data_IF_408325048492
#
_entry.id   IF_408325048492
#
_cell.length_a   1.000
_cell.length_b   1.000
_cell.length_c   1.000
_cell.angle_alpha   90.00
_cell.angle_beta   90.00
_cell.angle_gamma   90.00
#
_symmetry.space_group_name_H-M   'P 1'
#
loop_
_entity.id
_entity.type
_entity.pdbx_description
1 polymer ?
#
# COMPACT_ATOMS: atom_id res chain seq x y z
N UNK A 1 -22.18 -3.55 -2.16
CA UNK A 1 -21.47 -3.03 -0.94
C UNK A 1 -20.31 -3.48 -0.50
N UNK A 2 -19.44 -2.82 -0.77
CA UNK A 2 -18.47 -3.04 0.37
C UNK A 2 -18.41 -2.88 1.43
N UNK A 3 -18.31 -4.24 2.13
CA UNK A 3 -18.34 -4.53 3.45
C UNK A 3 -17.15 -3.73 4.10
N UNK A 4 -17.81 -2.87 5.58
CA UNK A 4 -16.88 -1.99 6.55
C UNK A 4 -15.07 -2.81 6.55
N UNK A 5 -14.97 -3.95 6.35
CA UNK A 5 -13.31 -4.37 6.51
C UNK A 5 -12.68 -3.90 5.23
N UNK A 6 -13.61 -3.98 3.86
CA UNK A 6 -12.89 -3.94 2.91
C UNK A 6 -12.61 -2.11 2.53
N UNK A 7 -13.61 -1.69 3.40
CA UNK A 7 -13.22 -0.07 3.43
C UNK A 7 -12.07 -0.07 4.40
N UNK A 8 -11.99 -0.32 5.12
CA UNK A 8 -10.91 -0.27 6.15
C UNK A 8 -9.73 -0.43 5.60
N UNK A 9 -9.54 -1.80 5.27
CA UNK A 9 -8.24 -2.08 4.39
C UNK A 9 -7.41 -1.37 3.29
N UNK A 10 -8.76 -0.54 2.25
CA UNK A 10 -8.39 0.17 1.20
C UNK A 10 -8.30 1.68 2.28
N UNK A 11 -8.02 2.14 3.05
CA UNK A 11 -7.09 3.17 4.44
C UNK A 11 -6.04 2.85 4.81
N UNK A 12 -5.87 1.82 5.12
CA UNK A 12 -4.72 0.86 5.85
C UNK A 12 -3.72 0.67 5.00
N UNK A 13 -4.15 0.08 3.77
CA UNK A 13 -2.89 -0.28 2.92
C UNK A 13 -1.98 0.83 2.62
N UNK A 14 -2.46 2.21 2.22
CA UNK A 14 -1.58 3.51 1.76
C UNK A 14 -1.23 4.00 3.30
N UNK A 15 -1.38 3.89 4.64
CA UNK A 15 -0.97 4.36 5.77
C UNK A 15 0.52 2.74 6.34
N UNK A 16 0.40 1.74 5.65
CA UNK A 16 1.38 0.83 5.86
C UNK A 16 2.34 1.15 5.09
N UNK A 17 2.36 1.51 3.43
CA UNK A 17 3.59 1.67 2.96
C UNK A 17 3.94 3.18 3.61
N UNK A 18 3.38 3.73 4.06
CA UNK A 18 4.04 5.41 4.33
C UNK A 18 5.26 4.80 5.96
N UNK A 19 5.10 3.79 6.36
CA UNK A 19 5.59 3.02 7.24
C UNK A 19 7.26 2.60 6.98
N UNK A 20 7.16 2.80 5.50
CA UNK A 20 8.50 2.29 4.96
C UNK A 20 9.26 3.88 4.78
N UNK A 21 8.42 4.68 5.11
CA UNK A 21 9.06 5.93 4.60
C UNK A 21 10.15 6.02 5.30
N UNK A 22 10.79 6.06 6.77
CA UNK A 22 11.76 6.20 7.16
C UNK A 22 12.89 6.14 6.97
N UNK A 23 12.55 4.30 6.76
CA UNK A 23 14.15 3.85 5.82
C UNK A 23 15.08 4.37 4.70
N UNK A 24 13.69 4.71 3.90
CA UNK A 24 13.55 5.31 2.48
C UNK A 24 14.55 6.44 2.21
N UNK A 25 13.25 7.52 3.28
CA UNK A 25 14.08 8.96 3.10
C UNK A 25 15.36 9.32 3.47
N UNK A 26 16.20 8.34 4.38
CA UNK A 26 17.72 8.50 4.47
C UNK A 26 18.76 8.44 3.43
N UNK A 27 18.23 7.28 2.36
CA UNK A 27 18.80 7.01 1.29
C UNK A 27 19.05 7.46 -0.05
N UNK A 28 17.75 7.60 -0.34
CA UNK A 28 16.49 7.96 -1.49
C UNK A 28 15.33 9.05 -1.17
N UNK A 29 15.79 10.84 -0.75
CA UNK A 29 15.07 11.56 0.45
C UNK A 29 13.80 11.96 -1.10
N UNK A 30 14.53 12.55 -2.21
CA UNK A 30 13.61 12.66 -2.97
C UNK A 30 12.43 12.04 -3.31
N UNK A 31 12.87 10.95 -3.86
CA UNK A 31 11.73 9.86 -4.41
C UNK A 31 10.78 9.36 -3.95
N UNK A 32 11.52 8.99 -2.19
CA UNK A 32 10.49 8.56 -1.08
C UNK A 32 9.75 9.61 -0.28
N UNK A 33 9.98 10.98 -0.59
CA UNK A 33 8.94 12.12 -0.20
C UNK A 33 8.00 12.21 -1.19
N UNK A 34 8.31 11.63 -2.70
CA UNK A 34 7.17 12.13 -3.95
C UNK A 34 6.09 10.61 -3.63
N UNK A 35 7.15 9.43 -3.42
CA UNK A 35 6.09 8.33 -2.94
C UNK A 35 5.34 8.24 -1.99
N UNK A 36 5.71 9.24 -0.90
CA UNK A 36 4.71 9.32 0.81
C UNK A 36 3.65 10.55 0.29
N UNK A 37 3.84 11.27 -0.44
CA UNK A 37 2.85 12.72 -1.00
C UNK A 37 1.89 11.94 -1.79
N UNK A 38 2.31 10.80 -2.52
CA UNK A 38 1.25 10.15 -3.59
C UNK A 38 0.55 9.41 -2.46
N UNK A 39 0.85 8.34 -1.73
CA UNK A 39 0.29 7.33 -0.70
C UNK A 39 -0.70 8.41 -0.45
N UNK A 40 -0.33 9.75 0.28
CA UNK A 40 -1.53 10.01 1.12
C UNK A 40 -2.84 10.54 0.36
N UNK A 41 -3.08 10.79 -0.99
CA UNK A 41 -3.78 10.85 -2.05
C UNK A 41 -4.71 9.70 -1.73
N UNK A 42 -4.49 8.58 -1.91
CA UNK A 42 -5.69 7.54 -1.92
C UNK A 42 -5.68 7.47 -0.38
N UNK A 43 -4.92 7.28 0.37
CA UNK A 43 -5.35 7.60 2.23
C UNK A 43 -6.71 8.29 2.48
N UNK A 44 -6.45 9.85 1.61
CA UNK A 44 -7.47 11.01 1.72
C UNK A 44 -8.88 10.47 0.92
N UNK A 45 -8.92 9.72 -0.23
CA UNK A 45 -9.56 9.50 -0.90
C UNK A 45 -10.58 8.56 -0.41
N UNK A 46 -10.18 7.30 0.21
CA UNK A 46 -10.68 6.31 1.16
C UNK A 46 -11.23 6.58 1.61
N UNK A 47 -10.76 7.46 2.62
CA UNK A 47 -11.53 7.93 4.22
C UNK A 47 -12.28 9.22 3.88
N UNK A 48 -12.24 9.43 2.23
CA UNK A 48 -13.50 10.30 2.36
C UNK A 48 -14.44 9.45 1.60
N UNK A 49 -14.52 8.09 0.76
CA UNK A 49 -15.24 7.48 0.28
C UNK A 49 -16.16 6.39 1.14
N UNK A 50 -15.33 6.28 2.89
CA UNK A 50 -15.36 5.93 3.82
C UNK A 50 -16.29 6.10 4.82
N UNK A 51 -16.12 7.21 4.97
CA UNK A 51 -16.71 8.65 5.61
C UNK A 51 -18.16 8.84 5.22
N UNK A 52 -18.23 9.46 3.73
CA UNK A 52 -19.34 10.38 2.99
C UNK A 52 -20.04 9.17 2.82
N UNK A 53 -20.07 7.75 1.79
CA UNK A 53 -20.39 7.24 1.52
C UNK A 53 -21.15 5.70 2.44
N UNK A 54 -19.99 5.40 3.03
CA UNK A 54 -20.38 4.77 4.93
C UNK A 54 -20.95 4.97 5.97
N UNK A 55 -20.90 6.16 6.24
CA UNK A 55 -21.55 6.77 7.64
C UNK A 55 -22.49 7.66 7.22
N UNK A 56 -22.00 8.84 6.29
CA UNK A 56 -22.79 10.49 6.20
C UNK A 56 -23.80 9.86 5.48
N UNK A 57 -24.01 8.96 4.42
CA UNK A 57 -25.01 8.89 3.94
C UNK A 57 -26.32 7.54 3.89
N UNK A 58 -25.65 6.85 4.62
CA UNK A 58 -26.45 5.80 5.65
C UNK A 58 -27.64 6.99 6.74
N UNK A 59 -26.85 7.79 7.41
CA UNK A 59 -27.51 8.66 8.51
C UNK A 59 -28.14 9.81 7.64
N UNK A 60 -28.40 9.58 6.66
CA UNK A 60 -29.21 10.65 6.11
C UNK A 60 -28.80 12.41 5.89
N UNK A 61 -27.35 12.18 6.15
CA UNK A 61 -26.52 13.23 6.14
C UNK A 61 -26.30 14.00 4.89
N UNK A 62 -26.04 13.05 3.84
CA UNK A 62 -25.53 13.41 2.85
C UNK A 62 -26.91 13.05 1.51
N UNK A 63 -27.15 13.69 1.16
CA UNK A 63 -27.84 13.01 -0.43
C UNK A 63 -27.00 12.71 -1.48
N UNK A 64 -27.28 10.93 -1.62
CA UNK A 64 -26.42 10.59 -1.69
C UNK A 64 -25.43 10.71 -3.65
N UNK A 65 -24.50 10.92 -3.78
CA UNK A 65 -23.75 11.92 -4.37
C UNK A 65 -23.70 12.10 -5.52
N UNK A 66 -24.23 12.98 -6.31
CA UNK A 66 -23.18 13.07 -7.62
C UNK A 66 -22.84 14.45 -7.80
N UNK A 67 -21.34 14.29 -7.93
CA UNK A 67 -20.31 15.21 -8.10
C UNK A 67 -18.79 15.03 -7.80
N UNK A 68 -18.10 15.47 -7.53
CA UNK A 68 -16.33 15.20 -7.55
C UNK A 68 -16.36 14.51 -6.69
N UNK A 69 -16.92 13.68 -5.72
CA UNK A 69 -16.54 13.09 -4.91
C UNK A 69 -16.68 11.36 -5.33
N UNK A 70 -17.70 11.51 -6.24
CA UNK A 70 -17.81 10.06 -7.53
C UNK A 70 -16.54 9.45 -7.86
N UNK A 71 -15.49 10.87 -8.41
CA UNK A 71 -14.20 10.14 -8.82
C UNK A 71 -12.95 9.77 -7.68
N UNK A 72 -13.29 10.18 -6.91
CA UNK A 72 -12.45 9.47 -5.56
C UNK A 72 -11.95 8.44 -5.15
N UNK A 73 -12.75 7.38 -5.77
CA UNK A 73 -12.46 5.75 -5.50
C UNK A 73 -11.73 5.72 -6.86
N UNK A 74 -11.79 6.22 -7.64
CA UNK A 74 -11.03 6.30 -9.39
C UNK A 74 -9.35 6.94 -8.78
N UNK A 75 -9.41 7.82 -8.18
CA UNK A 75 -8.33 8.73 -8.49
C UNK A 75 -7.22 8.14 -7.12
N UNK A 76 -8.27 7.27 -5.94
CA UNK A 76 -7.50 6.74 -5.20
C UNK A 76 -7.22 5.45 -5.62
N UNK A 77 -7.73 4.60 -6.37
CA UNK A 77 -7.18 3.50 -6.94
C UNK A 77 -5.92 3.72 -7.82
N UNK A 78 -6.14 4.94 -8.56
CA UNK A 78 -4.75 5.22 -9.39
C UNK A 78 -3.39 5.72 -8.58
N UNK A 79 -4.01 6.74 -7.80
CA UNK A 79 -2.69 7.37 -6.75
C UNK A 79 -2.04 5.74 -6.01
N UNK A 80 -2.87 4.85 -5.39
CA UNK A 80 -2.43 3.68 -4.70
C UNK A 80 -1.24 2.74 -5.30
N UNK A 81 -1.60 2.51 -6.98
CA UNK A 81 -0.79 2.06 -7.48
C UNK A 81 0.52 2.49 -7.87
N UNK A 82 0.71 3.45 -8.04
CA UNK A 82 1.49 5.04 -8.13
C UNK A 82 2.35 4.80 -6.82
N UNK A 83 2.05 5.06 -5.89
CA UNK A 83 2.51 5.34 -4.43
C UNK A 83 3.52 3.49 -4.23
N UNK A 84 2.41 2.54 -4.84
CA UNK A 84 3.66 1.26 -4.98
C UNK A 84 4.25 0.60 -5.56
N UNK A 85 4.60 1.39 -7.00
CA UNK A 85 5.04 1.69 -7.80
C UNK A 85 6.45 2.43 -7.15
N UNK A 86 6.50 3.69 -7.19
CA UNK A 86 7.20 4.59 -6.50
C UNK A 86 7.94 4.18 -5.53
N UNK A 87 7.44 3.04 -4.22
CA UNK A 87 8.07 2.48 -2.91
C UNK A 87 8.38 1.65 -3.51
N UNK A 88 8.29 0.95 -4.06
CA UNK A 88 9.13 -0.45 -4.78
C UNK A 88 9.86 0.39 -5.89
N UNK A 89 10.40 0.74 -6.92
CA UNK A 89 11.42 1.19 -7.18
C UNK A 89 12.29 1.93 -6.28
N UNK A 90 11.51 2.85 -5.13
CA UNK A 90 12.41 3.42 -4.15
C UNK A 90 13.13 2.25 -3.34
N UNK A 91 12.57 1.17 -2.67
CA UNK A 91 13.02 -0.36 -1.67
C UNK A 91 14.77 -0.53 -3.20
N UNK A 92 14.18 -0.62 -4.57
CA UNK A 92 15.28 -1.79 -4.91
C UNK A 92 16.38 -0.44 -5.00
N UNK A 93 16.05 1.17 -5.16
CA UNK A 93 17.20 2.07 -5.19
C UNK A 93 17.97 2.05 -4.04
N UNK A 94 17.19 1.96 -2.80
CA UNK A 94 18.09 2.12 -1.88
C UNK A 94 19.25 1.32 -0.91
N UNK A 95 18.58 -0.05 -1.48
CA UNK A 95 18.94 -1.25 -1.19
C UNK A 95 18.78 -1.44 0.61
N UNK A 96 17.99 -0.96 1.62
CA UNK A 96 17.52 -0.92 2.68
C UNK A 96 16.69 -1.90 3.03
N UNK A 97 15.90 -2.57 1.71
CA UNK A 97 14.97 -3.43 2.50
C UNK A 97 15.60 -5.05 1.57
N UNK A 98 14.59 -6.45 1.98
CA UNK A 98 15.38 -7.06 1.11
C UNK A 98 14.59 -7.22 -0.51
N UNK A 99 15.10 -7.50 -1.54
CA UNK A 99 14.84 -6.94 -2.96
C UNK A 99 13.75 -7.82 -3.09
N UNK A 100 13.30 -8.66 -2.50
CA UNK A 100 11.77 -9.40 -2.34
C UNK A 100 10.67 -8.59 -2.18
N UNK A 101 10.90 -7.54 -1.23
CA UNK A 101 9.75 -6.39 -0.85
C UNK A 101 9.88 -5.36 -2.01
N UNK A 102 10.79 -5.78 -2.31
CA UNK A 102 10.95 -3.97 -3.85
C UNK A 102 10.19 -4.79 -5.12
N UNK A 103 10.12 -5.92 -5.33
CA UNK A 103 9.37 -6.68 -6.55
C UNK A 103 7.80 -7.25 -5.67
N UNK A 104 7.90 -7.41 -4.94
CA UNK A 104 6.19 -7.11 -4.21
C UNK A 104 5.79 -6.01 -4.50
N UNK A 105 5.87 -5.28 -3.71
CA UNK A 105 5.18 -3.98 -4.09
C UNK A 105 5.32 -3.37 -5.47
N UNK A 106 6.03 -3.85 -6.42
CA UNK A 106 6.10 -3.87 -8.02
C UNK A 106 5.21 -4.42 -8.90
N UNK A 107 4.67 -5.72 -8.15
CA UNK A 107 3.81 -7.04 -8.82
C UNK A 107 2.72 -6.42 -8.55
N UNK A 108 1.97 -5.57 -7.58
CA UNK A 108 0.73 -5.03 -7.51
C UNK A 108 0.00 -3.82 -8.19
N UNK A 109 1.40 -2.72 -8.78
CA UNK A 109 0.90 -1.99 -9.99
C UNK A 109 1.37 -2.74 -11.17
N UNK A 110 1.95 -3.24 -11.50
CA UNK A 110 2.07 -4.61 -12.64
C UNK A 110 0.86 -5.37 -13.42
N UNK A 111 0.13 -5.79 -11.99
CA UNK A 111 -1.16 -6.44 -12.38
C UNK A 111 -2.05 -5.78 -12.97
N UNK A 112 -1.81 -3.85 -12.59
CA UNK A 112 -2.98 -2.97 -13.08
C UNK A 112 -3.62 -3.16 -14.89
N UNK A 113 -2.74 -2.75 -15.46
CA UNK A 113 -2.33 -3.26 -16.81
C UNK A 113 -3.34 -4.79 -17.34
N UNK A 114 -3.10 -5.79 -16.53
CA UNK A 114 -3.68 -7.01 -16.94
C UNK A 114 -4.66 -7.15 -16.52
N UNK A 115 -5.26 -6.42 -14.99
CA UNK A 115 -6.52 -6.61 -14.95
C UNK A 115 -7.44 -5.84 -16.14
N UNK A 116 -6.71 -4.79 -16.62
CA UNK A 116 -7.76 -3.41 -17.25
C UNK A 116 -7.70 -4.69 -18.87
N UNK A 117 -7.33 -5.62 -18.79
CA UNK A 117 -6.87 -6.05 -20.30
C UNK A 117 -7.43 -7.69 -20.53
N UNK A 118 -6.63 -8.77 -20.37
CA UNK A 118 -6.36 -10.03 -19.92
C UNK A 118 -7.36 -10.67 -18.62
N UNK A 119 -7.51 -9.95 -17.76
CA UNK A 119 -8.23 -10.40 -16.53
C UNK A 119 -9.59 -9.78 -16.42
N UNK A 120 -10.16 -8.89 -16.78
CA UNK A 120 -11.01 -8.45 -16.97
C UNK A 120 -12.57 -8.54 -17.16
N UNK A 121 -12.49 -10.15 -17.47
CA UNK A 121 -13.66 -10.91 -16.91
C UNK A 121 -13.68 -11.94 -16.02
N UNK A 122 -12.11 -11.86 -14.97
CA UNK A 122 -11.94 -12.26 -14.24
C UNK A 122 -13.01 -12.08 -13.04
N UNK A 123 -13.42 -12.94 -12.02
CA UNK A 123 -14.03 -13.13 -11.02
C UNK A 123 -13.57 -11.80 -9.66
N UNK A 124 -14.52 -10.85 -9.53
CA UNK A 124 -13.55 -9.94 -8.53
C UNK A 124 -12.94 -10.60 -7.05
N UNK A 125 -13.42 -11.92 -6.50
CA UNK A 125 -12.78 -12.59 -5.70
C UNK A 125 -11.58 -13.13 -5.55
N UNK A 126 -10.98 -12.89 -7.29
CA UNK A 126 -9.85 -13.73 -7.29
C UNK A 126 -8.87 -12.20 -7.16
N UNK A 127 -9.15 -11.14 -7.53
CA UNK A 127 -8.56 -9.91 -7.11
C UNK A 127 -8.18 -9.75 -5.47
N UNK A 128 -9.38 -9.41 -4.81
CA UNK A 128 -9.12 -10.03 -3.59
C UNK A 128 -8.08 -11.19 -2.92
N UNK A 129 -7.81 -12.71 -3.03
CA UNK A 129 -7.40 -13.57 -3.00
C UNK A 129 -5.69 -13.06 -3.10
N UNK A 130 -5.65 -12.59 -4.25
CA UNK A 130 -4.47 -11.85 -4.73
C UNK A 130 -3.67 -11.35 -4.43
N UNK A 131 -4.67 -9.59 -3.48
CA UNK A 131 -4.37 -8.92 -2.65
C UNK A 131 -3.66 -9.51 -1.51
N UNK A 132 -4.74 -10.36 -0.91
CA UNK A 132 -3.94 -11.04 0.46
C UNK A 132 -3.01 -11.93 0.42
N UNK A 133 -2.75 -12.14 -0.72
CA UNK A 133 -1.28 -13.12 -0.69
C UNK A 133 -0.20 -12.08 -0.86
N UNK A 134 -0.37 -11.15 -1.68
CA UNK A 134 0.92 -10.11 -1.98
C UNK A 134 1.10 -9.30 -0.70
N UNK A 135 -0.29 -8.56 0.53
CA UNK A 135 0.36 -8.40 1.49
C UNK A 135 0.58 -9.38 2.67
N UNK A 136 -0.19 -10.50 2.32
CA UNK A 136 0.70 -11.56 3.29
C UNK A 136 2.01 -11.82 3.39
N UNK A 137 2.66 -11.79 1.94
CA UNK A 137 4.42 -12.12 1.37
C UNK A 137 4.87 -10.93 1.53
N UNK A 138 4.31 -9.74 1.47
CA UNK A 138 4.91 -8.16 2.17
C UNK A 138 5.19 -8.60 4.24
N UNK A 139 4.17 -8.69 4.85
CA UNK A 139 4.11 -8.55 5.80
C UNK A 139 5.53 -10.23 5.88
N UNK A 140 5.62 -11.19 5.52
CA UNK A 140 6.31 -12.44 5.59
C UNK A 140 7.57 -11.33 5.75
N UNK A 141 8.13 -11.41 4.67
CA UNK A 141 9.32 -11.11 4.21
C UNK A 141 9.85 -9.78 5.29
N UNK A 142 9.12 -8.58 5.92
CA UNK A 142 9.31 -7.81 6.78
C UNK A 142 9.76 -8.25 7.95
N UNK A 143 8.52 -9.03 8.30
CA UNK A 143 8.98 -10.07 9.87
C UNK A 143 10.40 -10.84 9.77
N UNK A 144 10.24 -11.22 8.73
CA UNK A 144 11.80 -12.42 8.43
C UNK A 144 12.85 -11.20 8.63
N UNK A 145 12.88 -9.99 8.12
CA UNK A 145 13.82 -9.20 7.84
C UNK A 145 14.31 -8.65 9.14
N UNK A 146 13.25 -8.35 9.80
CA UNK A 146 13.23 -7.90 11.53
C UNK A 146 13.81 -8.77 12.64
N UNK A 147 13.17 -10.16 12.38
CA UNK A 147 14.27 -11.34 12.88
C UNK A 147 15.55 -11.41 12.63
N UNK A 148 16.51 -11.28 11.28
CA UNK A 148 17.66 -11.13 10.59
C UNK A 148 18.30 -10.28 11.50
N UNK A 149 17.77 -8.78 11.54
CA UNK A 149 18.85 -8.05 12.26
C UNK A 149 18.58 -7.95 13.88
N UNK A 150 17.94 -8.85 14.60
CA UNK A 150 17.60 -8.74 15.89
C UNK A 150 19.08 -9.60 16.83
N UNK A 151 19.59 -10.24 15.49
CA UNK A 151 20.80 -11.26 16.43
C UNK A 151 21.50 -10.64 17.57
N UNK A 152 22.13 -11.10 18.14
CA UNK A 152 22.32 -10.59 19.53
C UNK A 152 24.16 -10.32 19.43
N UNK A 153 24.28 -9.65 19.03
CA UNK A 153 25.65 -8.91 19.10
C UNK A 153 26.50 -9.87 20.51
N UNK A 154 26.79 -10.77 19.88
CA UNK A 154 28.13 -11.32 20.90
C UNK A 154 29.33 -10.88 21.54
N UNK A 155 29.07 -10.78 22.87
CA UNK A 155 30.26 -9.57 23.19
C UNK A 155 31.42 -10.09 23.07
N UNK A 156 32.40 -9.17 22.35
CA UNK A 156 33.58 -9.64 21.52
C UNK A 156 33.93 -10.12 23.16
N UNK A 157 34.98 -11.23 23.19
CA UNK A 157 35.85 -12.26 23.55
C UNK A 157 36.75 -11.28 24.66
N UNK A 158 36.66 -11.28 25.54
CA UNK A 158 38.16 -10.47 26.51
C UNK A 158 39.20 -10.95 25.80
N UNK A 159 40.09 -9.95 25.36
CA UNK A 159 41.34 -10.25 24.73
C UNK A 159 42.39 -10.41 25.93
N UNK A 160 43.07 -11.40 26.68
CA UNK A 160 43.51 -11.51 28.21
C UNK A 160 44.88 -10.83 27.42
#
# INVERSE_FOLDING_TARGET
>A
MDTTFAALGKVLVPLGLLGLYPALVERRPYLSRAAAVVAVIPAACWSLAFVGGGILEPAGILDGAPGPLALAPFVGFIGLYVAFALFGIASLLADVHPRALAVLLLVYPAMFPLWMTVLSGVPDFVSGVYAVVIFAAIGVVLWNADVAGAEPEVPAEPTA
#
